data_IF_480359913354
#
_entry.id   IF_480359913354
#
_cell.length_a   1.000
_cell.length_b   1.000
_cell.length_c   1.000
_cell.angle_alpha   90.00
_cell.angle_beta   90.00
_cell.angle_gamma   90.00
#
_symmetry.space_group_name_H-M   'P 1'
#
loop_
_entity.id
_entity.type
_entity.pdbx_description
1 polymer ?
#
# COMPACT_ATOMS: atom_id res chain seq x y z
N UNK A 1 -11.53 -40.14 -52.68
CA UNK A 1 -12.69 -39.32 -52.13
C UNK A 1 -12.41 -38.21 -52.16
N UNK A 2 -12.86 -37.16 -52.43
CA UNK A 2 -12.82 -35.53 -52.15
C UNK A 2 -13.96 -35.28 -51.60
N UNK A 3 -14.29 -34.76 -50.82
CA UNK A 3 -15.53 -33.59 -50.69
C UNK A 3 -15.16 -32.07 -50.14
N UNK A 4 -14.94 -31.33 -50.71
CA UNK A 4 -14.76 -29.57 -50.98
C UNK A 4 -15.64 -29.29 -50.00
N UNK A 5 -15.88 -28.53 -48.90
CA UNK A 5 -17.14 -27.60 -48.42
C UNK A 5 -17.08 -26.47 -48.98
N UNK A 6 -17.86 -25.26 -49.33
CA UNK A 6 -17.94 -24.07 -49.76
C UNK A 6 -17.33 -22.94 -49.01
N UNK A 7 -16.79 -21.98 -49.21
CA UNK A 7 -15.69 -21.00 -48.88
C UNK A 7 -17.44 -19.92 -48.96
N UNK A 8 -17.74 -19.40 -48.23
CA UNK A 8 -18.09 -18.08 -47.97
C UNK A 8 -17.03 -16.72 -48.26
N UNK A 9 -17.65 -16.35 -49.69
CA UNK A 9 -16.69 -14.68 -49.73
C UNK A 9 -17.56 -14.10 -48.68
N UNK A 10 -16.92 -13.05 -47.83
CA UNK A 10 -17.12 -12.49 -47.65
C UNK A 10 -16.93 -10.89 -47.90
N UNK A 11 -17.42 -10.40 -48.62
CA UNK A 11 -16.82 -8.69 -49.37
C UNK A 11 -16.91 -7.53 -48.29
N UNK A 12 -16.35 -7.02 -47.74
CA UNK A 12 -16.18 -6.00 -46.91
C UNK A 12 -16.45 -4.78 -47.42
N UNK A 13 -17.48 -3.45 -47.25
CA UNK A 13 -17.62 -2.58 -47.54
C UNK A 13 -16.41 -1.88 -47.79
N UNK A 14 -16.58 -1.19 -48.87
CA UNK A 14 -15.93 0.00 -49.54
C UNK A 14 -14.56 0.59 -49.23
N UNK A 15 -13.62 1.14 -49.84
CA UNK A 15 -12.58 1.67 -49.56
C UNK A 15 -12.39 3.21 -49.40
N UNK A 16 -13.01 3.99 -47.95
CA UNK A 16 -12.95 5.17 -47.88
C UNK A 16 -11.45 5.68 -47.63
N UNK A 17 -10.72 6.63 -48.39
CA UNK A 17 -9.26 7.35 -48.25
C UNK A 17 -8.87 7.68 -46.73
N UNK A 18 -7.95 6.43 -46.33
CA UNK A 18 -7.12 6.71 -44.93
C UNK A 18 -6.30 7.79 -45.56
N UNK A 19 -6.42 9.00 -44.73
CA UNK A 19 -5.79 9.74 -44.34
C UNK A 19 -4.20 9.79 -43.30
N UNK A 20 -3.04 9.92 -43.57
CA UNK A 20 -1.92 9.49 -43.20
C UNK A 20 -1.98 9.69 -41.46
N UNK A 21 -2.18 8.95 -40.70
CA UNK A 21 -1.89 8.48 -39.56
C UNK A 21 -1.26 7.53 -39.35
N UNK A 22 0.00 7.38 -38.39
CA UNK A 22 0.84 5.80 -37.72
C UNK A 22 -0.35 4.45 -38.15
N UNK A 23 0.29 3.90 -39.15
CA UNK A 23 -0.23 2.39 -39.27
C UNK A 23 -0.15 1.78 -38.05
N UNK A 24 -1.13 1.04 -37.52
CA UNK A 24 -1.08 0.06 -36.31
C UNK A 24 -0.52 -0.91 -36.99
N UNK A 25 0.60 -1.58 -35.81
CA UNK A 25 1.02 -2.59 -36.46
C UNK A 25 0.48 -3.73 -36.87
N UNK A 26 0.70 -4.57 -38.08
CA UNK A 26 -0.24 -5.38 -38.38
C UNK A 26 -0.81 -6.76 -37.26
N UNK A 27 -1.90 -6.70 -37.12
CA UNK A 27 -2.34 -8.03 -36.22
C UNK A 27 -1.54 -9.54 -36.56
N UNK A 28 -0.71 -9.52 -35.54
CA UNK A 28 -0.10 -10.76 -35.59
C UNK A 28 -0.65 -12.07 -34.13
N UNK A 29 -0.28 -13.05 -34.35
CA UNK A 29 -0.54 -13.78 -33.01
C UNK A 29 0.42 -14.98 -33.33
N UNK A 30 0.74 -15.43 -32.52
CA UNK A 30 1.85 -16.71 -32.33
C UNK A 30 0.75 -18.52 -31.99
N UNK A 31 1.39 -19.10 -32.33
CA UNK A 31 0.53 -20.22 -31.86
C UNK A 31 1.00 -20.71 -30.65
N UNK A 32 -0.15 -20.74 -29.46
CA UNK A 32 0.39 -20.90 -28.19
C UNK A 32 0.64 -22.07 -28.12
N UNK A 33 1.93 -22.76 -27.49
CA UNK A 33 2.35 -24.21 -26.88
C UNK A 33 2.18 -24.56 -25.22
N UNK A 34 2.17 -25.41 -25.43
CA UNK A 34 2.26 -25.76 -23.61
C UNK A 34 4.12 -24.99 -23.53
N UNK A 35 4.38 -24.66 -22.15
CA UNK A 35 5.55 -24.92 -21.42
C UNK A 35 5.34 -25.34 -20.52
N UNK A 36 6.39 -26.04 -19.39
CA UNK A 36 6.64 -26.45 -18.53
C UNK A 36 6.35 -25.65 -17.47
N UNK A 37 5.60 -25.16 -16.42
CA UNK A 37 5.81 -23.86 -15.56
C UNK A 37 6.93 -23.65 -15.09
N UNK A 38 8.18 -24.69 -14.49
CA UNK A 38 9.23 -24.47 -13.60
C UNK A 38 10.12 -24.11 -14.75
N UNK A 39 10.01 -24.02 -16.17
CA UNK A 39 10.48 -23.13 -16.91
C UNK A 39 10.56 -21.39 -17.64
N UNK A 40 9.51 -21.24 -16.79
CA UNK A 40 8.63 -19.74 -17.03
C UNK A 40 9.66 -18.60 -16.27
N UNK A 41 10.51 -17.73 -16.66
CA UNK A 41 11.01 -16.84 -16.08
C UNK A 41 9.91 -16.72 -15.06
N UNK A 42 10.48 -16.32 -13.71
CA UNK A 42 9.42 -15.88 -12.17
C UNK A 42 9.49 -13.89 -12.47
N UNK A 43 8.59 -13.36 -12.39
CA UNK A 43 8.30 -12.28 -12.82
C UNK A 43 9.63 -11.63 -11.99
N UNK A 44 9.46 -10.14 -12.82
CA UNK A 44 10.63 -9.13 -12.33
C UNK A 44 10.48 -8.34 -11.38
N UNK A 45 10.00 -8.89 -9.97
CA UNK A 45 10.03 -7.59 -8.66
C UNK A 45 10.92 -7.15 -8.64
N UNK A 46 10.93 -5.91 -8.18
CA UNK A 46 11.79 -4.88 -7.55
C UNK A 46 12.01 -5.04 -6.34
N UNK A 47 10.91 -4.60 -5.55
CA UNK A 47 10.69 -4.20 -4.05
C UNK A 47 9.27 -5.10 -3.80
N UNK A 48 9.29 -6.35 -3.15
CA UNK A 48 8.31 -7.01 -2.44
C UNK A 48 7.22 -7.64 -4.37
N UNK A 49 5.84 -7.34 -3.44
CA UNK A 49 4.76 -7.47 -4.43
C UNK A 49 4.45 -6.04 -4.81
N UNK A 50 5.15 -4.91 -4.35
CA UNK A 50 4.62 -3.20 -4.84
C UNK A 50 5.25 -2.55 -5.66
N UNK A 51 6.45 -3.24 -6.46
CA UNK A 51 7.15 -2.63 -7.26
C UNK A 51 7.96 -3.66 -8.36
N UNK A 52 7.53 -3.85 -9.81
CA UNK A 52 7.71 -4.42 -10.60
C UNK A 52 8.30 -3.91 -11.94
N UNK A 53 9.08 -4.53 -12.73
CA UNK A 53 9.92 -3.78 -13.74
C UNK A 53 9.06 -4.03 -14.92
N UNK A 54 9.17 -3.41 -15.63
CA UNK A 54 7.88 -2.98 -17.21
C UNK A 54 6.76 -2.60 -16.71
N UNK A 55 6.46 -2.26 -15.23
CA UNK A 55 5.08 -2.06 -14.77
C UNK A 55 5.01 -0.68 -13.72
N UNK A 56 3.98 0.08 -14.35
CA UNK A 56 3.82 1.07 -13.61
C UNK A 56 3.00 0.55 -12.46
N UNK A 57 3.09 1.19 -10.89
CA UNK A 57 2.60 1.44 -9.63
C UNK A 57 2.15 2.75 -9.27
N UNK A 58 0.71 2.52 -9.04
CA UNK A 58 -0.03 3.86 -8.84
C UNK A 58 0.00 3.38 -6.99
N UNK A 59 0.49 4.79 -6.92
CA UNK A 59 0.54 4.94 -5.09
C UNK A 59 -0.56 6.08 -4.50
N UNK A 60 -1.39 5.81 -4.27
CA UNK A 60 -2.62 7.00 -3.67
C UNK A 60 -2.70 7.37 -2.73
N UNK A 61 -2.82 8.54 -2.42
CA UNK A 61 -3.48 8.70 -0.53
C UNK A 61 -4.02 10.46 -0.77
N UNK A 62 -4.62 10.79 0.66
CA UNK A 62 -4.88 11.68 0.44
C UNK A 62 -3.79 13.05 1.11
N UNK A 63 -3.67 14.28 0.71
CA UNK A 63 -2.38 15.01 0.87
C UNK A 63 -2.14 14.69 2.68
N UNK A 64 -0.79 14.66 2.61
CA UNK A 64 -0.09 14.91 3.90
C UNK A 64 -0.17 12.86 4.55
N UNK A 65 -0.48 12.45 4.14
CA UNK A 65 0.05 11.03 4.35
C UNK A 65 1.08 10.62 4.48
N UNK A 66 1.69 11.31 3.80
CA UNK A 66 3.19 10.34 3.75
C UNK A 66 3.90 9.95 2.67
N UNK A 67 2.96 9.75 0.83
CA UNK A 67 3.44 9.24 0.36
C UNK A 67 5.02 9.42 -0.48
N UNK A 68 5.42 11.25 -0.48
CA UNK A 68 6.65 11.32 -1.06
C UNK A 68 7.51 10.54 0.07
N UNK A 69 7.42 10.51 1.37
CA UNK A 69 8.62 9.66 2.63
C UNK A 69 8.47 8.55 2.10
N UNK A 70 7.54 7.76 1.66
CA UNK A 70 7.25 6.06 1.39
C UNK A 70 8.17 6.12 -0.07
N UNK A 71 7.98 6.71 -1.06
CA UNK A 71 8.48 6.99 -2.09
C UNK A 71 10.02 7.16 -2.07
N UNK A 72 10.57 8.23 -1.03
CA UNK A 72 11.62 8.39 -0.68
C UNK A 72 12.52 6.99 -0.57
N UNK A 73 11.94 6.45 0.54
CA UNK A 73 12.18 5.35 1.06
C UNK A 73 12.37 3.68 0.22
N UNK A 74 11.26 3.88 -0.61
CA UNK A 74 11.54 2.75 -1.92
C UNK A 74 12.45 2.78 -2.74
N UNK A 75 13.27 4.41 -3.32
CA UNK A 75 14.18 5.10 -3.70
C UNK A 75 15.46 4.32 -2.84
N UNK A 76 15.32 4.49 -1.61
CA UNK A 76 16.34 3.95 -0.73
C UNK A 76 16.68 2.43 -0.32
N UNK A 77 15.87 1.51 -0.56
CA UNK A 77 15.64 0.14 -0.50
C UNK A 77 15.68 -0.41 -1.75
N UNK A 78 15.47 -0.11 -2.82
CA UNK A 78 15.82 -0.22 -4.37
C UNK A 78 17.54 -0.04 -4.26
N UNK A 79 18.25 1.00 -3.99
CA UNK A 79 19.53 1.16 -4.37
C UNK A 79 20.18 0.73 -3.32
N UNK A 80 19.92 0.52 -2.34
CA UNK A 80 20.73 -0.19 -1.01
C UNK A 80 20.37 -1.74 -0.99
N UNK A 81 19.04 -2.37 -1.54
CA UNK A 81 18.33 -3.74 -1.44
C UNK A 81 18.34 -3.98 0.27
N UNK A 82 18.11 -3.08 0.99
CA UNK A 82 18.04 -3.05 2.72
C UNK A 82 16.49 -3.54 2.79
N UNK A 83 16.22 -4.31 2.84
CA UNK A 83 14.51 -4.70 3.57
C UNK A 83 14.04 -3.86 4.81
N UNK A 84 14.97 -3.71 5.89
CA UNK A 84 14.64 -3.64 6.86
C UNK A 84 13.67 -1.87 6.92
N UNK A 85 14.16 -0.94 5.37
CA UNK A 85 13.74 0.44 5.41
C UNK A 85 12.25 0.20 5.30
N UNK A 86 11.69 -0.53 4.33
CA UNK A 86 9.94 -0.94 4.37
C UNK A 86 9.60 -2.18 4.17
N UNK A 87 10.25 -3.06 4.68
CA UNK A 87 9.55 -4.66 5.25
C UNK A 87 9.42 -5.48 3.88
N UNK A 88 9.95 -4.86 2.99
CA UNK A 88 9.85 -5.71 1.19
C UNK A 88 11.28 -6.07 1.08
N UNK A 89 10.98 -7.29 0.20
CA UNK A 89 12.33 -7.88 0.14
C UNK A 89 12.61 -6.66 -0.92
N UNK A 90 13.78 -6.78 -1.46
CA UNK A 90 14.63 -6.01 -2.90
C UNK A 90 15.33 -7.21 -3.61
N UNK A 91 14.73 -7.15 -5.05
CA UNK A 91 15.30 -8.61 -5.58
C UNK A 91 16.65 -8.24 -6.69
N UNK A 92 16.51 -6.91 -6.81
CA UNK A 92 17.39 -6.10 -7.02
C UNK A 92 17.80 -5.48 -6.86
N UNK A 93 19.16 -4.23 -6.67
CA UNK A 93 19.73 -2.94 -6.71
C UNK A 93 19.54 -2.58 -7.42
N UNK A 94 19.51 -1.13 -7.82
CA UNK A 94 20.07 -0.38 -9.05
C UNK A 94 20.03 1.21 -8.75
N UNK A 95 19.97 1.86 -10.11
CA UNK A 95 19.89 2.89 -9.87
C UNK A 95 18.35 3.77 -9.92
N UNK A 96 18.05 5.31 -9.31
CA UNK A 96 17.03 5.39 -8.89
C UNK A 96 16.49 6.67 -9.51
N UNK A 97 16.14 7.23 -10.73
CA UNK A 97 15.36 8.60 -10.94
C UNK A 97 14.51 8.90 -9.94
N UNK A 98 14.60 10.24 -9.79
CA UNK A 98 13.28 10.85 -9.10
C UNK A 98 13.25 12.25 -9.35
N UNK A 99 11.96 12.38 -10.08
CA UNK A 99 11.19 13.37 -11.00
C UNK A 99 10.23 14.01 -10.12
N UNK A 100 10.53 15.07 -9.03
CA UNK A 100 9.95 15.88 -8.10
C UNK A 100 9.16 17.13 -8.96
N UNK A 101 7.98 17.03 -9.23
CA UNK A 101 7.29 17.80 -9.57
C UNK A 101 6.41 19.14 -8.84
N UNK A 102 6.24 19.04 -7.53
CA UNK A 102 6.04 20.00 -6.63
C UNK A 102 7.28 20.54 -5.48
N UNK A 103 8.09 19.64 -4.94
CA UNK A 103 8.98 20.11 -4.17
C UNK A 103 10.31 20.39 -5.46
N UNK A 104 10.96 21.62 -4.60
CA UNK A 104 11.97 21.59 -5.47
C UNK A 104 13.73 20.73 -4.67
N UNK A 105 14.44 20.64 -5.36
CA UNK A 105 15.32 19.88 -5.24
C UNK A 105 16.40 20.73 -4.20
N UNK A 106 16.11 21.56 -3.18
CA UNK A 106 16.54 21.65 -1.87
C UNK A 106 15.50 21.01 -0.73
N UNK A 107 14.29 20.59 -1.22
CA UNK A 107 13.73 20.19 -0.02
C UNK A 107 13.33 19.07 -0.33
N UNK A 108 13.65 18.71 -1.80
CA UNK A 108 14.12 16.88 -1.65
C UNK A 108 15.11 16.77 -1.43
N UNK A 109 16.36 17.46 -1.15
CA UNK A 109 17.48 17.04 -0.64
C UNK A 109 17.24 16.69 1.14
N UNK A 110 16.66 17.32 1.68
CA UNK A 110 16.46 17.57 3.23
C UNK A 110 15.16 16.24 2.85
N UNK A 111 14.37 15.59 2.28
CA UNK A 111 13.73 14.47 2.45
C UNK A 111 14.67 13.26 2.36
N UNK A 112 15.39 13.30 1.67
CA UNK A 112 16.54 12.23 1.60
C UNK A 112 17.50 11.99 2.78
N UNK A 113 18.16 13.47 2.39
CA UNK A 113 18.64 13.26 4.03
C UNK A 113 17.94 12.81 5.42
N UNK A 114 16.96 13.07 5.46
CA UNK A 114 15.64 12.52 6.27
C UNK A 114 15.81 10.94 6.73
N UNK A 115 15.11 10.71 5.26
CA UNK A 115 15.44 9.25 5.29
C UNK A 115 16.50 8.80 5.58
N UNK A 116 18.03 8.75 4.91
CA UNK A 116 18.87 8.76 4.92
C UNK A 116 19.37 8.51 6.78
N UNK A 117 19.00 9.68 7.57
CA UNK A 117 19.33 9.60 8.75
C UNK A 117 18.60 8.28 9.85
N UNK A 118 17.41 8.33 9.20
CA UNK A 118 16.60 7.27 9.74
C UNK A 118 16.81 6.28 9.85
N UNK A 119 17.18 6.17 8.84
CA UNK A 119 17.50 4.55 8.22
C UNK A 119 19.28 3.73 8.48
N UNK A 120 19.85 4.77 8.98
CA UNK A 120 21.36 5.00 9.15
C UNK A 120 21.66 4.70 7.47
N UNK A 121 21.41 4.93 6.62
CA UNK A 121 22.40 4.88 5.17
C UNK A 121 23.44 6.18 4.87
N UNK A 122 24.36 5.57 4.80
CA UNK A 122 25.54 6.78 4.19
C UNK A 122 25.47 7.18 3.10
N UNK A 123 26.35 8.56 2.80
CA UNK A 123 26.20 8.59 1.28
C UNK A 123 27.16 8.09 0.48
N UNK A 124 27.90 7.20 1.12
CA UNK A 124 28.50 6.40 -0.32
C UNK A 124 27.86 5.14 -0.95
N UNK A 125 26.55 5.01 -0.05
CA UNK A 125 25.47 3.68 -0.63
C UNK A 125 24.90 4.48 -1.36
N UNK A 126 24.42 5.49 -1.57
CA UNK A 126 23.26 6.49 -2.87
C UNK A 126 24.48 6.42 -3.69
N UNK A 127 25.73 7.14 -3.63
CA UNK A 127 26.36 8.16 -4.89
C UNK A 127 26.20 7.67 -6.12
N UNK A 128 26.10 8.56 -6.43
CA UNK A 128 26.47 7.58 -8.23
C UNK A 128 24.83 7.12 -8.62
N UNK A 129 24.14 6.66 -8.04
CA UNK A 129 22.90 5.59 -8.06
C UNK A 129 21.39 6.49 -7.52
N UNK A 130 21.22 7.87 -7.04
CA UNK A 130 19.95 8.47 -7.26
C UNK A 130 20.23 9.68 -8.13
N UNK A 131 19.42 9.75 -9.22
CA UNK A 131 19.28 11.06 -10.05
C UNK A 131 18.03 11.67 -9.55
N UNK A 132 18.18 12.83 -9.95
CA UNK A 132 16.86 13.75 -8.87
C UNK A 132 16.77 15.08 -10.21
N UNK A 133 15.72 15.38 -10.52
CA UNK A 133 14.87 16.34 -11.64
C UNK A 133 14.27 16.73 -10.78
N UNK A 134 14.02 17.78 -10.34
CA UNK A 134 13.15 19.29 -10.08
C UNK A 134 12.65 19.98 -11.34
N UNK A 135 11.18 20.28 -11.04
CA UNK A 135 11.00 21.14 -12.26
C UNK A 135 9.67 20.59 -13.42
N UNK A 136 9.57 20.92 -14.60
CA UNK A 136 8.61 20.42 -15.60
C UNK A 136 8.64 19.38 -16.07
N UNK A 137 7.81 18.11 -16.16
CA UNK A 137 8.19 17.10 -17.05
C UNK A 137 6.76 17.32 -17.36
N UNK A 138 6.05 17.19 -18.68
CA UNK A 138 5.16 16.83 -19.35
C UNK A 138 4.51 15.52 -20.54
N UNK A 139 3.97 14.29 -19.64
CA UNK A 139 3.96 13.44 -20.74
C UNK A 139 3.02 13.16 -21.69
N UNK A 140 1.80 13.95 -21.36
CA UNK A 140 0.76 14.04 -22.11
C UNK A 140 0.19 15.47 -21.59
N UNK A 141 -0.15 15.95 -23.16
CA UNK A 141 -0.87 17.43 -23.18
C UNK A 141 -2.15 17.46 -24.55
N UNK A 142 -2.31 18.09 -24.55
CA UNK A 142 -3.96 18.35 -26.29
C UNK A 142 -2.77 18.69 -26.94
N UNK A 143 -2.90 17.97 -28.12
CA UNK A 143 -2.41 18.04 -29.68
C UNK A 143 -3.36 19.24 -30.19
N UNK A 144 -2.78 20.34 -30.29
CA UNK A 144 -2.99 21.59 -31.41
C UNK A 144 -4.16 21.13 -31.90
N UNK A 145 -5.05 22.19 -31.81
CA UNK A 145 -6.34 22.01 -32.98
C UNK A 145 -7.71 21.07 -32.66
N UNK A 146 -7.21 20.49 -32.04
CA UNK A 146 -8.40 19.04 -32.00
C UNK A 146 -8.48 18.72 -30.82
N UNK A 147 -7.84 18.90 -29.32
CA UNK A 147 -8.38 19.00 -27.67
C UNK A 147 -8.03 16.93 -28.13
N UNK A 148 -7.20 16.31 -28.82
CA UNK A 148 -7.37 14.70 -28.26
C UNK A 148 -6.04 15.25 -27.51
N UNK A 149 -5.83 14.47 -26.34
CA UNK A 149 -5.04 14.03 -25.94
C UNK A 149 -4.20 13.23 -26.24
N UNK A 150 -2.71 13.23 -25.80
CA UNK A 150 -1.64 12.68 -26.48
C UNK A 150 -0.13 12.75 -25.83
N UNK A 151 0.58 11.75 -26.35
CA UNK A 151 2.21 12.06 -25.60
C UNK A 151 2.92 12.97 -26.41
N UNK A 152 4.04 13.80 -25.45
CA UNK A 152 4.72 14.27 -25.62
C UNK A 152 5.90 14.09 -25.81
N UNK A 153 6.96 14.55 -26.79
CA UNK A 153 8.37 14.30 -26.82
C UNK A 153 9.34 13.57 -25.50
N UNK A 154 8.56 14.44 -24.78
CA UNK A 154 8.86 14.05 -22.57
C UNK A 154 9.31 12.54 -22.88
N UNK A 155 8.09 12.11 -23.15
CA UNK A 155 8.11 10.45 -22.99
C UNK A 155 9.38 9.23 -23.57
N UNK A 156 9.31 10.20 -24.64
CA UNK A 156 11.10 9.25 -25.32
C UNK A 156 12.29 10.01 -24.84
N UNK A 157 12.06 11.45 -24.48
CA UNK A 157 13.19 12.18 -23.95
C UNK A 157 13.42 11.05 -22.53
N UNK A 158 12.16 10.64 -21.44
CA UNK A 158 12.27 9.84 -20.42
C UNK A 158 12.96 8.44 -20.53
N UNK A 159 12.37 7.78 -21.95
CA UNK A 159 13.08 6.53 -22.18
C UNK A 159 14.85 6.18 -22.94
N UNK A 160 15.41 7.44 -23.26
CA UNK A 160 16.54 7.57 -23.59
C UNK A 160 17.14 8.01 -22.04
N UNK A 161 16.82 8.54 -21.14
CA UNK A 161 17.22 9.10 -19.90
C UNK A 161 17.56 7.65 -18.86
N UNK A 162 16.71 6.64 -19.12
CA UNK A 162 16.33 5.73 -18.20
C UNK A 162 17.22 4.31 -18.88
N UNK A 163 17.47 4.49 -20.18
CA UNK A 163 18.39 3.53 -20.77
C UNK A 163 19.97 3.77 -20.53
N UNK A 164 20.23 5.03 -20.89
CA UNK A 164 21.61 5.60 -20.77
C UNK A 164 22.06 5.92 -19.41
N UNK A 165 21.34 5.93 -18.22
CA UNK A 165 21.59 5.51 -16.74
C UNK A 165 21.62 4.67 -16.67
N UNK A 166 21.08 3.24 -16.95
CA UNK A 166 20.42 1.72 -16.08
C UNK A 166 19.47 2.04 -15.32
N UNK A 167 18.22 3.17 -15.40
CA UNK A 167 17.45 3.04 -14.34
C UNK A 167 16.41 2.22 -13.92
N UNK A 168 16.40 1.26 -12.69
CA UNK A 168 15.58 0.25 -12.59
C UNK A 168 14.18 0.58 -11.71
N UNK A 169 14.45 1.67 -11.33
CA UNK A 169 13.13 2.66 -10.86
C UNK A 169 13.15 3.68 -11.32
N UNK A 170 11.80 4.09 -11.51
CA UNK A 170 11.35 5.91 -12.06
C UNK A 170 10.52 6.28 -10.97
N UNK A 171 10.41 7.38 -10.30
CA UNK A 171 9.53 8.05 -9.76
C UNK A 171 9.19 9.25 -9.95
N UNK A 172 7.68 9.31 -10.35
CA UNK A 172 6.85 10.80 -10.92
C UNK A 172 6.14 11.04 -10.00
N UNK A 173 6.47 12.10 -8.96
CA UNK A 173 5.94 12.97 -7.54
C UNK A 173 5.37 14.32 -7.54
N UNK A 174 4.06 14.44 -7.78
CA UNK A 174 2.68 13.56 -8.02
C UNK A 174 2.76 13.65 -9.46
N UNK A 175 2.06 12.07 -10.41
CA UNK A 175 1.55 12.15 -11.37
C UNK A 175 0.85 13.28 -11.90
N UNK A 176 -0.07 13.85 -11.39
CA UNK A 176 -1.14 15.21 -11.57
C UNK A 176 -0.50 16.07 -12.21
N UNK A 177 0.52 16.07 -11.96
CA UNK A 177 1.81 17.54 -12.49
C UNK A 177 2.22 17.27 -13.69
N UNK A 178 2.20 15.79 -14.11
CA UNK A 178 3.05 15.25 -15.54
C UNK A 178 1.99 15.82 -17.08
N UNK A 179 0.98 16.30 -16.76
CA UNK A 179 0.58 16.58 -17.94
C UNK A 179 -0.15 17.85 -18.34
N UNK A 180 -0.83 18.49 -19.22
CA UNK A 180 -1.60 19.71 -19.50
C UNK A 180 -2.37 19.77 -20.00
N UNK A 181 -3.00 18.72 -19.53
CA UNK A 181 -4.52 18.28 -20.05
C UNK A 181 -5.44 18.34 -19.04
N UNK A 182 -7.24 17.84 -19.25
CA UNK A 182 -8.11 18.20 -18.30
C UNK A 182 -8.17 16.61 -17.04
N UNK A 183 -7.78 16.91 -16.50
CA UNK A 183 -7.54 16.24 -14.67
C UNK A 183 -8.55 15.39 -14.64
N UNK A 184 -9.91 16.03 -15.23
CA UNK A 184 -11.31 15.41 -14.95
C UNK A 184 -11.42 14.57 -16.02
N UNK A 185 -11.21 14.59 -17.28
CA UNK A 185 -11.20 14.04 -18.03
C UNK A 185 -10.51 12.11 -18.16
N UNK A 186 -11.22 11.15 -17.96
CA UNK A 186 -11.23 9.96 -18.06
C UNK A 186 -10.55 9.75 -19.29
N UNK A 187 -10.42 10.22 -20.21
CA UNK A 187 -10.02 10.09 -21.37
C UNK A 187 -8.30 10.21 -21.46
N UNK A 188 -8.47 11.50 -21.05
CA UNK A 188 -6.65 11.89 -20.49
C UNK A 188 -6.41 11.40 -19.67
N UNK A 189 -6.80 11.05 -18.61
CA UNK A 189 -5.77 10.38 -17.61
C UNK A 189 -5.29 9.18 -17.69
N UNK A 190 -6.54 8.42 -19.07
CA UNK A 190 -5.86 6.62 -19.41
C UNK A 190 -4.90 7.27 -20.40
N UNK A 191 -4.80 8.45 -21.40
CA UNK A 191 -3.37 8.77 -21.76
C UNK A 191 -2.31 8.80 -20.99
N UNK A 192 -2.75 9.28 -19.75
CA UNK A 192 -1.64 9.69 -19.11
C UNK A 192 -0.96 8.43 -18.28
N UNK A 193 -1.95 7.52 -17.13
CA UNK A 193 -1.08 6.16 -17.50
C UNK A 193 -0.88 4.90 -18.29
N UNK A 194 -1.05 5.42 -19.34
CA UNK A 194 -0.95 4.69 -20.78
C UNK A 194 0.91 4.95 -21.24
N UNK A 195 1.01 6.37 -21.38
CA UNK A 195 2.46 6.91 -21.20
C UNK A 195 3.34 6.16 -20.17
N UNK A 196 2.91 6.35 -18.83
CA UNK A 196 3.73 5.43 -17.95
C UNK A 196 3.89 4.36 -18.04
N UNK A 197 2.99 3.63 -18.43
CA UNK A 197 3.19 2.05 -18.77
C UNK A 197 4.02 1.81 -20.13
N UNK A 198 4.15 2.32 -21.01
CA UNK A 198 5.07 2.58 -22.20
C UNK A 198 6.46 2.57 -22.17
N UNK A 199 6.62 3.72 -21.14
CA UNK A 199 7.92 4.16 -20.46
C UNK A 199 8.35 2.70 -19.93
N UNK A 200 7.35 2.19 -18.55
CA UNK A 200 7.87 1.42 -18.15
C UNK A 200 8.26 0.33 -18.78
N UNK A 201 7.27 -0.11 -19.69
CA UNK A 201 7.29 -1.44 -20.88
C UNK A 201 8.69 -1.58 -21.46
N UNK A 202 9.17 -0.57 -22.22
CA UNK A 202 9.75 -0.37 -23.28
C UNK A 202 11.62 -0.43 -22.83
N UNK A 203 11.01 0.13 -21.24
CA UNK A 203 12.65 0.54 -20.68
C UNK A 203 12.77 -0.74 -19.83
N UNK A 204 11.74 -1.55 -19.52
CA UNK A 204 12.04 -2.42 -18.30
C UNK A 204 12.00 -1.95 -17.35
N UNK A 205 12.24 -0.51 -17.26
CA UNK A 205 12.31 0.04 -15.44
C UNK A 205 10.80 -0.34 -14.43
N UNK A 206 10.76 0.34 -13.53
CA UNK A 206 9.50 0.03 -12.30
C UNK A 206 9.10 1.60 -12.18
N UNK A 207 7.95 1.72 -12.59
CA UNK A 207 7.61 3.52 -12.42
C UNK A 207 6.78 3.31 -11.31
N UNK A 208 7.31 4.36 -10.26
CA UNK A 208 6.24 4.32 -9.29
C UNK A 208 5.74 5.69 -9.65
N UNK A 209 4.10 5.86 -9.01
CA UNK A 209 3.61 7.06 -9.81
C UNK A 209 2.43 7.81 -8.20
N UNK A 210 3.27 8.50 -7.65
CA UNK A 210 2.36 9.18 -6.71
C UNK A 210 1.41 10.06 -7.05
N UNK A 211 0.02 10.04 -6.35
CA UNK A 211 -1.55 10.65 -6.80
C UNK A 211 -2.30 10.83 -5.71
N UNK A 212 -2.86 11.73 -5.85
CA UNK A 212 -4.01 12.16 -4.58
C UNK A 212 -5.32 11.57 -4.85
N UNK A 213 -5.83 10.78 -4.13
CA UNK A 213 -7.02 10.86 -3.48
C UNK A 213 -8.07 11.76 -2.93
N UNK A 214 -9.38 11.69 -3.17
CA UNK A 214 -10.30 12.77 -2.70
C UNK A 214 -10.40 12.48 -1.29
N UNK A 215 -10.45 13.31 -0.07
CA UNK A 215 -10.77 12.99 0.93
C UNK A 215 -12.25 12.50 1.49
N UNK A 216 -12.18 11.46 2.00
CA UNK A 216 -13.41 11.20 2.57
C UNK A 216 -13.88 9.65 1.62
N UNK A 217 -13.56 9.27 1.19
CA UNK A 217 -13.13 7.11 1.24
C UNK A 217 -12.58 6.32 2.47
N UNK A 218 -13.50 5.26 3.11
CA UNK A 218 -13.05 4.26 3.59
C UNK A 218 -12.49 2.94 2.51
N UNK A 219 -11.82 2.55 3.11
CA UNK A 219 -10.20 1.53 3.01
C UNK A 219 -11.10 0.00 2.60
N UNK A 220 -12.07 0.43 3.56
CA UNK A 220 -13.36 -1.00 3.79
C UNK A 220 -14.07 -1.06 3.41
N UNK A 221 -14.61 0.16 2.31
CA UNK A 221 -15.42 -0.44 1.14
C UNK A 221 -14.35 -0.47 0.12
N UNK A 222 -14.63 -1.35 -0.64
CA UNK A 222 -13.73 -1.52 -2.50
C UNK A 222 -12.98 -0.40 -2.82
N UNK A 223 -12.01 -0.24 -2.41
CA UNK A 223 -10.76 1.03 -2.38
C UNK A 223 -10.82 1.84 -4.06
N UNK A 224 -11.75 1.23 -4.84
CA UNK A 224 -11.90 1.93 -6.02
C UNK A 224 -12.35 3.34 -5.44
N UNK A 225 -13.41 3.81 -5.11
CA UNK A 225 -14.15 4.56 -4.44
C UNK A 225 -13.33 5.34 -4.06
N UNK A 226 -12.23 5.43 -3.66
CA UNK A 226 -10.63 6.32 -3.56
C UNK A 226 -10.44 7.08 -4.61
N UNK A 227 -10.51 6.56 -5.59
CA UNK A 227 -9.99 7.44 -6.62
C UNK A 227 -11.06 7.70 -7.99
N UNK A 228 -12.01 7.98 -7.17
CA UNK A 228 -13.26 8.53 -7.77
C UNK A 228 -12.69 10.12 -8.43
N UNK A 229 -12.74 10.03 -9.82
CA UNK A 229 -12.09 11.41 -10.35
C UNK A 229 -10.66 10.50 -11.11
N UNK A 230 -9.92 9.53 -10.98
CA UNK A 230 -8.79 9.13 -11.33
C UNK A 230 -9.32 7.68 -11.54
N UNK A 231 -10.59 7.00 -11.61
CA UNK A 231 -10.57 5.53 -11.91
C UNK A 231 -9.85 4.98 -13.09
N UNK A 232 -9.95 5.72 -13.98
CA UNK A 232 -8.90 5.34 -15.21
C UNK A 232 -7.57 5.31 -14.69
N UNK A 233 -6.84 6.06 -13.98
CA UNK A 233 -5.66 5.67 -13.73
C UNK A 233 -5.22 4.72 -12.79
N UNK A 234 -6.31 3.99 -12.07
CA UNK A 234 -6.14 2.77 -11.31
C UNK A 234 -6.76 1.51 -12.61
N UNK A 235 -7.50 1.82 -13.38
CA UNK A 235 -8.04 0.36 -13.99
C UNK A 235 -6.47 0.27 -15.16
N UNK A 236 -5.89 1.06 -15.71
CA UNK A 236 -4.85 1.46 -16.36
C UNK A 236 -3.41 0.44 -15.79
N UNK A 237 -3.09 1.09 -14.13
CA UNK A 237 -2.57 0.44 -14.03
C UNK A 237 -2.56 -1.32 -13.67
N UNK A 238 -1.20 -1.71 -13.09
CA UNK A 238 -1.46 -3.04 -13.11
C UNK A 238 -1.45 -3.31 -11.48
N UNK A 239 -0.35 -2.83 -11.15
CA UNK A 239 -0.48 -2.54 -9.08
C UNK A 239 -0.53 -1.21 -8.94
N UNK A 240 -1.99 -1.07 -7.98
CA UNK A 240 -2.17 0.42 -6.89
C UNK A 240 -2.71 -0.23 -5.66
N UNK A 241 -1.60 1.09 -4.99
CA UNK A 241 -1.86 0.60 -3.49
C UNK A 241 -2.17 2.11 -2.78
N UNK A 242 -2.35 1.93 -1.96
CA UNK A 242 -3.52 2.91 -1.07
C UNK A 242 -2.92 3.34 0.45
N UNK A 243 -2.77 4.36 0.53
CA UNK A 243 -2.11 4.64 2.58
C UNK A 243 -3.37 5.39 2.88
N UNK A 244 -3.22 5.12 3.85
CA UNK A 244 -4.34 5.52 4.29
C UNK A 244 -4.17 5.86 6.17
N UNK A 245 -4.15 6.98 6.86
CA UNK A 245 -3.68 7.40 8.31
C UNK A 245 -4.78 6.43 9.00
N UNK A 246 -4.29 5.88 9.91
CA UNK A 246 -4.68 4.91 11.33
C UNK A 246 -6.26 5.60 11.53
N UNK A 247 -7.07 4.82 11.85
CA UNK A 247 -8.40 5.07 12.34
C UNK A 247 -8.44 5.25 13.87
N UNK A 248 -9.43 6.00 14.14
CA UNK A 248 -9.85 6.04 15.81
C UNK A 248 -9.98 4.39 16.19
N UNK A 249 -10.75 3.55 15.30
CA UNK A 249 -10.98 2.01 15.80
C UNK A 249 -9.30 0.89 15.85
N UNK A 250 -8.81 1.51 15.14
CA UNK A 250 -7.39 0.93 14.71
C UNK A 250 -6.78 0.80 16.12
N UNK A 251 -6.28 2.61 16.16
CA UNK A 251 -5.69 3.11 17.49
C UNK A 251 -6.03 2.56 18.59
N UNK A 252 -7.48 2.34 19.00
CA UNK A 252 -7.98 1.52 20.32
C UNK A 252 -7.55 0.12 19.72
N UNK A 253 -7.71 -0.71 18.70
CA UNK A 253 -7.33 -2.25 18.78
C UNK A 253 -6.18 -2.44 19.38
N UNK A 254 -5.13 -1.57 18.95
CA UNK A 254 -3.63 -1.84 19.27
C UNK A 254 -3.27 -1.00 20.44
N UNK A 255 -4.17 -0.32 21.52
CA UNK A 255 -3.71 -0.17 22.51
C UNK A 255 -3.19 1.02 22.58
N UNK A 256 -3.67 2.23 21.55
CA UNK A 256 -2.38 3.42 21.78
C UNK A 256 -3.31 4.84 22.08
N UNK A 257 -2.83 5.32 22.33
CA UNK A 257 -2.92 6.83 22.97
C UNK A 257 -3.91 7.87 21.57
N UNK A 258 -4.48 8.19 21.91
CA UNK A 258 -5.62 8.82 20.56
C UNK A 258 -4.14 10.11 19.82
N UNK A 259 -3.44 10.80 20.69
CA UNK A 259 -2.45 11.68 19.88
C UNK A 259 -1.50 11.38 19.44
N UNK A 260 -1.09 10.26 19.36
CA UNK A 260 0.06 9.33 18.54
C UNK A 260 -0.46 8.80 17.08
N UNK A 261 -1.86 8.27 17.00
CA UNK A 261 -2.65 8.25 16.06
C UNK A 261 -2.25 8.89 14.78
N UNK A 262 -1.84 9.74 14.84
CA UNK A 262 -1.77 10.55 13.03
C UNK A 262 -0.30 10.24 12.88
N UNK A 263 0.48 9.81 13.22
CA UNK A 263 2.21 9.35 13.29
C UNK A 263 2.06 7.97 12.46
N UNK A 264 0.74 7.39 12.53
CA UNK A 264 1.01 5.71 11.42
C UNK A 264 -0.23 5.89 10.32
N UNK A 265 0.61 5.19 9.18
CA UNK A 265 -0.03 5.16 8.15
C UNK A 265 -0.27 3.73 7.75
N UNK A 266 -1.56 2.95 7.13
CA UNK A 266 -1.45 1.60 6.45
C UNK A 266 -1.87 1.96 4.88
N UNK A 267 -0.99 0.59 4.75
CA UNK A 267 -0.94 0.32 3.21
C UNK A 267 -1.81 -0.86 2.64
N UNK A 268 -2.43 -0.79 2.30
CA UNK A 268 -3.62 -1.60 1.60
C UNK A 268 -3.37 -2.04 -0.42
N UNK A 269 -3.13 -3.45 -0.65
CA UNK A 269 -3.21 -3.64 -2.10
C UNK A 269 -4.73 -3.58 -2.58
N UNK A 270 -4.97 -2.04 -3.60
CA UNK A 270 -6.09 -2.07 -4.35
C UNK A 270 -6.21 -2.50 -5.42
N UNK A 271 -5.22 -3.25 -6.39
CA UNK A 271 -5.31 -3.55 -6.96
C UNK A 271 -3.81 -4.19 -7.25
N UNK A 272 -4.08 -5.82 -7.54
CA UNK A 272 -2.68 -6.67 -7.94
C UNK A 272 -2.90 -7.68 -8.85
N UNK A 273 -2.72 -7.31 -10.25
CA UNK A 273 -3.12 -8.41 -11.35
C UNK A 273 -1.89 -9.25 -11.43
N UNK A 274 -1.32 -9.02 -10.52
CA UNK A 274 0.60 -9.83 -10.80
C UNK A 274 0.73 -10.54 -9.67
N UNK A 275 -0.33 -10.73 -8.59
CA UNK A 275 0.22 -11.35 -7.29
C UNK A 275 -1.33 -11.84 -6.84
N UNK A 276 -0.93 -12.73 -5.71
CA UNK A 276 -2.49 -12.75 -4.89
C UNK A 276 -2.56 -11.65 -3.91
N UNK A 277 -4.05 -11.57 -4.04
CA UNK A 277 -3.77 -9.95 -2.69
C UNK A 277 -3.47 -10.34 -1.51
N UNK A 278 -2.68 -9.26 -0.90
CA UNK A 278 -2.15 -9.28 0.14
C UNK A 278 -3.06 -9.95 1.24
N UNK A 279 -2.81 -10.69 2.44
CA UNK A 279 -3.79 -11.10 3.55
C UNK A 279 -3.30 -10.31 4.66
N UNK A 280 -2.12 -9.55 4.94
CA UNK A 280 -2.05 -8.61 5.77
C UNK A 280 -1.62 -7.26 5.03
N UNK A 281 -1.96 -6.33 6.18
CA UNK A 281 -1.90 -4.93 5.78
C UNK A 281 -0.57 -4.25 6.36
N UNK A 282 -0.06 -3.60 5.39
CA UNK A 282 1.45 -3.21 6.14
C UNK A 282 1.21 -1.52 6.62
N UNK A 283 2.18 -1.64 7.98
CA UNK A 283 1.72 -0.21 8.67
C UNK A 283 3.28 0.17 8.56
N UNK A 284 3.55 1.48 8.85
CA UNK A 284 4.09 2.20 8.52
C UNK A 284 4.38 3.72 9.42
N UNK A 285 5.24 3.87 10.33
CA UNK A 285 5.33 5.13 11.57
C UNK A 285 6.02 5.76 10.47
N UNK A 286 5.26 7.50 10.47
CA UNK A 286 6.28 8.53 9.67
C UNK A 286 6.68 9.43 11.21
N UNK A 287 7.94 9.61 11.01
CA UNK A 287 9.39 9.99 12.08
C UNK A 287 9.58 11.35 11.81
N UNK A 288 9.42 11.94 12.71
CA UNK A 288 9.66 13.96 12.99
C UNK A 288 11.78 13.38 12.93
N UNK A 289 12.36 13.91 11.57
CA UNK A 289 13.70 13.50 12.08
C UNK A 289 14.31 15.39 11.74
N UNK A 290 15.37 15.32 12.64
CA UNK A 290 16.19 16.91 13.46
C UNK A 290 17.43 16.57 12.10
N UNK A 291 17.35 17.58 11.33
CA UNK A 291 18.63 17.91 10.16
C UNK A 291 19.78 18.38 11.14
N UNK A 292 19.49 19.35 11.94
CA UNK A 292 20.27 20.16 12.81
C UNK A 292 21.12 20.93 11.79
N UNK A 293 20.80 21.80 10.95
CA UNK A 293 20.95 22.09 9.56
C UNK A 293 21.21 24.01 10.32
N UNK A 294 21.28 23.99 11.40
CA UNK A 294 21.37 25.02 12.08
C UNK A 294 22.34 26.24 12.02
N UNK A 295 24.39 25.47 11.07
CA UNK A 295 25.40 26.31 10.99
C UNK A 295 24.91 27.23 9.64
N UNK A 296 24.04 27.10 9.04
CA UNK A 296 23.81 27.45 7.32
C UNK A 296 23.13 29.07 8.17
N UNK A 297 22.77 29.24 8.43
CA UNK A 297 21.74 30.47 8.62
C UNK A 297 21.58 30.84 10.44
N UNK A 298 22.24 31.30 10.84
CA UNK A 298 22.30 31.44 12.53
C UNK A 298 20.72 32.13 13.05
N UNK A 299 19.80 32.60 12.34
CA UNK A 299 18.91 33.52 12.62
C UNK A 299 17.74 32.11 12.78
N UNK A 300 18.00 30.86 12.10
CA UNK A 300 17.44 29.50 12.65
C UNK A 300 17.86 28.82 13.03
N UNK A 301 17.90 28.96 14.95
CA UNK A 301 18.27 28.45 15.80
C UNK A 301 18.14 26.77 16.36
N UNK A 302 16.44 26.47 15.90
CA UNK A 302 16.04 25.34 15.79
C UNK A 302 16.55 24.06 14.66
N UNK A 303 16.95 24.55 13.05
CA UNK A 303 16.94 23.64 12.06
C UNK A 303 15.39 23.36 12.02
N UNK A 304 15.85 22.24 10.79
CA UNK A 304 14.56 21.85 9.99
C UNK A 304 14.61 20.53 10.86
N UNK A 305 12.80 19.89 10.67
CA UNK A 305 12.60 18.78 11.16
C UNK A 305 11.59 18.22 10.39
N UNK A 306 12.12 17.13 9.36
CA UNK A 306 11.78 16.46 8.50
C UNK A 306 10.92 15.35 8.27
N UNK A 307 9.72 14.68 7.92
CA UNK A 307 9.30 13.59 8.13
C UNK A 307 9.79 12.81 7.25
N UNK A 308 10.00 11.33 7.85
CA UNK A 308 10.59 10.44 7.28
C UNK A 308 9.40 9.36 7.56
N UNK A 309 9.84 7.67 7.22
CA UNK A 309 8.82 6.83 6.94
C UNK A 309 9.89 5.77 7.50
N UNK A 310 9.30 4.60 8.21
CA UNK A 310 9.50 3.50 8.51
C UNK A 310 9.25 1.98 8.93
N UNK A 311 8.83 1.11 8.14
CA UNK A 311 8.16 -0.10 9.01
C UNK A 311 7.93 -0.15 10.72
N UNK A 312 6.19 -0.51 10.55
CA UNK A 312 5.81 -0.71 11.99
C UNK A 312 4.77 -2.10 11.73
N UNK A 313 5.56 -2.50 12.93
CA UNK A 313 4.82 -3.41 12.73
C UNK A 313 3.47 -3.57 14.51
N UNK A 314 2.40 -3.30 13.72
CA UNK A 314 1.55 -3.41 15.17
C UNK A 314 1.55 -4.16 16.11
N UNK A 315 0.88 -4.46 17.60
CA UNK A 315 1.39 -5.18 18.64
C UNK A 315 0.49 -6.22 18.41
N UNK A 316 0.72 -7.19 18.12
CA UNK A 316 -0.30 -8.50 18.23
C UNK A 316 -1.03 -8.24 19.28
N UNK A 317 -2.69 -8.39 18.82
CA UNK A 317 -3.47 -7.96 19.90
C UNK A 317 -3.70 -9.81 20.60
N UNK A 318 -3.57 -10.44 20.55
CA UNK A 318 -3.43 -11.77 21.06
C UNK A 318 -1.05 -12.07 21.64
N UNK A 319 -0.61 -11.07 21.28
CA UNK A 319 1.39 -11.23 22.17
C UNK A 319 0.62 -11.72 23.37
N UNK A 320 1.49 -12.28 23.78
CA UNK A 320 1.73 -12.59 25.17
C UNK A 320 0.62 -13.02 26.21
N UNK A 321 -0.41 -13.28 25.21
CA UNK A 321 -1.76 -14.55 25.35
C UNK A 321 -1.36 -16.07 25.67
N UNK A 322 0.15 -16.39 26.35
CA UNK A 322 0.22 -17.91 26.10
C UNK A 322 -0.69 -18.84 26.83
N UNK A 323 -0.51 -19.79 26.88
CA UNK A 323 -1.25 -20.87 27.29
C UNK A 323 -2.32 -20.87 28.89
N UNK A 324 -1.01 -20.85 29.70
CA UNK A 324 -1.60 -20.60 30.80
C UNK A 324 -2.28 -19.28 31.23
N UNK A 325 -1.96 -18.29 30.52
CA UNK A 325 -2.43 -16.87 30.88
C UNK A 325 -4.48 -17.24 30.27
N UNK A 326 -3.90 -17.72 28.96
CA UNK A 326 -5.45 -17.99 28.31
C UNK A 326 -5.81 -18.87 29.10
N UNK A 327 -6.36 -19.83 29.94
CA UNK A 327 -6.51 -20.93 30.65
C UNK A 327 -6.84 -20.20 31.92
N UNK A 328 -5.99 -19.27 32.70
CA UNK A 328 -6.63 -18.44 33.60
C UNK A 328 -8.06 -17.18 33.17
N UNK A 329 -8.11 -16.93 31.90
CA UNK A 329 -8.99 -16.55 31.30
C UNK A 329 -10.28 -16.74 31.23
N UNK A 330 -10.02 -18.07 30.60
CA UNK A 330 -11.16 -18.66 30.30
C UNK A 330 -12.02 -20.04 31.20
N UNK A 331 -11.20 -19.77 32.74
CA UNK A 331 -11.44 -20.39 33.98
C UNK A 331 -12.62 -19.32 34.46
N UNK A 332 -12.08 -18.71 34.31
CA UNK A 332 -12.30 -17.04 35.04
C UNK A 332 -14.57 -16.77 34.43
N UNK A 333 -13.96 -16.88 33.14
CA UNK A 333 -15.20 -16.57 32.23
C UNK A 333 -16.43 -18.14 32.20
N UNK A 334 -15.76 -19.37 32.48
CA UNK A 334 -16.21 -20.72 33.11
C UNK A 334 -16.92 -20.33 34.19
N UNK A 335 -16.59 -19.20 35.16
CA UNK A 335 -16.89 -19.42 36.83
C UNK A 335 -18.32 -19.48 36.42
N UNK A 336 -19.45 -20.43 36.94
CA UNK A 336 -20.84 -20.00 36.99
C UNK A 336 -21.41 -19.34 38.16
N UNK A 337 -20.69 -19.18 38.80
CA UNK A 337 -20.84 -17.81 40.44
C UNK A 337 -21.06 -16.33 39.69
N UNK A 338 -20.36 -15.92 38.38
CA UNK A 338 -19.98 -14.93 38.00
C UNK A 338 -20.78 -14.63 37.24
N UNK A 339 -21.07 -13.36 36.95
CA UNK A 339 -22.35 -13.03 35.76
C UNK A 339 -21.30 -12.13 35.01
N UNK A 340 -20.68 -12.42 33.97
CA UNK A 340 -19.87 -11.95 32.73
C UNK A 340 -21.36 -10.89 31.92
N UNK A 341 -20.88 -9.64 31.72
CA UNK A 341 -21.30 -8.51 30.66
C UNK A 341 -20.39 -8.19 29.43
N UNK A 342 -20.83 -8.75 28.27
CA UNK A 342 -20.24 -7.94 27.08
C UNK A 342 -19.94 -7.07 26.44
N UNK A 343 -20.41 -6.18 27.25
CA UNK A 343 -20.18 -4.75 27.64
C UNK A 343 -19.92 -4.15 28.52
N UNK A 344 -19.44 -2.94 28.72
CA UNK A 344 -18.86 -2.11 29.73
C UNK A 344 -20.18 -1.37 30.29
N UNK A 345 -20.69 -1.70 31.72
CA UNK A 345 -21.85 -0.54 32.17
C UNK A 345 -21.18 -0.35 33.97
N UNK A 346 -21.67 0.64 34.26
CA UNK A 346 -21.52 0.85 35.63
C UNK A 346 -21.96 -0.21 36.70
N UNK A 347 -22.42 -1.44 36.45
CA UNK A 347 -23.33 -2.40 37.40
C UNK A 347 -23.22 -3.97 37.29
N UNK A 348 -22.20 -3.79 36.34
CA UNK A 348 -21.92 -5.43 35.14
C UNK A 348 -20.54 -5.74 35.74
N UNK A 349 -19.89 -6.84 35.95
CA UNK A 349 -18.82 -7.21 35.83
C UNK A 349 -18.29 -7.70 34.05
N UNK A 350 -17.51 -6.43 33.65
CA UNK A 350 -17.20 -6.67 32.73
C UNK A 350 -16.38 -7.82 31.89
N UNK A 351 -16.33 -8.50 30.88
CA UNK A 351 -15.78 -10.03 30.68
C UNK A 351 -13.89 -9.65 30.11
N UNK A 352 -14.08 -8.28 29.72
CA UNK A 352 -12.72 -8.04 29.44
C UNK A 352 -11.99 -7.63 30.88
N UNK A 353 -12.13 -7.57 31.89
CA UNK A 353 -11.47 -7.10 33.16
C UNK A 353 -10.70 -8.25 33.22
N UNK A 354 -11.30 -9.79 33.03
CA UNK A 354 -10.60 -11.30 32.95
C UNK A 354 -9.04 -10.60 32.46
N UNK A 355 -9.26 -10.57 31.06
CA UNK A 355 -8.24 -9.80 29.95
C UNK A 355 -7.36 -9.19 30.49
N UNK A 356 -7.80 -8.03 31.01
CA UNK A 356 -7.21 -6.97 31.39
C UNK A 356 -5.91 -7.51 32.88
N UNK A 357 -6.30 -7.88 33.62
CA UNK A 357 -6.36 -8.68 35.06
C UNK A 357 -5.16 -9.78 34.53
N UNK A 358 -5.55 -10.54 33.40
CA UNK A 358 -4.39 -11.57 33.55
C UNK A 358 -3.65 -11.54 32.20
N UNK A 359 -3.63 -10.83 31.10
CA UNK A 359 -2.93 -10.44 30.06
C UNK A 359 -2.51 -9.35 30.18
N UNK A 360 -2.54 -8.71 31.44
CA UNK A 360 -1.96 -6.76 31.15
C UNK A 360 -2.64 -6.34 29.89
N UNK A 361 -3.76 -6.67 29.38
CA UNK A 361 -4.35 -5.85 28.38
C UNK A 361 -4.73 -4.89 28.37
N UNK A 362 -4.90 -3.21 27.56
CA UNK A 362 -5.53 -2.57 27.42
C UNK A 362 -6.77 -2.24 27.62
N UNK A 363 -7.77 -1.79 28.39
CA UNK A 363 -8.87 -1.76 27.72
C UNK A 363 -10.04 -2.18 26.70
N UNK A 364 -9.43 -1.51 25.92
CA UNK A 364 -9.77 -1.10 24.03
C UNK A 364 -9.20 -2.49 23.96
N UNK A 365 -7.96 -3.12 23.69
CA UNK A 365 -7.57 -4.38 23.68
C UNK A 365 -8.42 -5.27 24.20
N UNK A 366 -8.76 -5.71 25.34
CA UNK A 366 -9.65 -6.24 25.85
C UNK A 366 -11.05 -6.45 25.11
N UNK A 367 -11.76 -5.48 25.01
CA UNK A 367 -13.12 -5.08 24.25
C UNK A 367 -12.22 -5.56 22.55
N UNK A 368 -11.65 -5.59 21.56
CA UNK A 368 -11.28 -6.15 20.39
C UNK A 368 -10.98 -7.42 20.89
N UNK A 369 -10.67 -7.79 21.78
CA UNK A 369 -10.19 -9.67 21.84
C UNK A 369 -11.80 -9.97 22.30
N UNK A 370 -12.95 -9.63 23.09
CA UNK A 370 -13.58 -10.26 23.22
C UNK A 370 -15.06 -10.18 21.83
N UNK A 371 -14.46 -8.83 20.98
CA UNK A 371 -15.29 -9.01 20.11
C UNK A 371 -14.80 -9.90 18.82
N UNK A 372 -13.55 -10.14 18.49
CA UNK A 372 -12.71 -11.63 17.80
C UNK A 372 -13.55 -12.83 18.09
N UNK A 373 -13.28 -12.79 19.97
CA UNK A 373 -13.65 -14.15 20.51
C UNK A 373 -15.37 -14.22 20.55
N UNK A 374 -16.23 -13.34 20.00
CA UNK A 374 -17.47 -13.32 19.71
C UNK A 374 -17.84 -13.85 18.43
N UNK A 375 -16.76 -13.16 17.61
CA UNK A 375 -17.40 -13.52 16.06
C UNK A 375 -16.99 -14.73 15.64
N UNK A 376 -15.89 -15.02 16.62
CA UNK A 376 -15.29 -16.86 16.40
C UNK A 376 -16.04 -17.82 17.07
N UNK A 377 -17.24 -17.15 18.18
CA UNK A 377 -17.77 -17.88 18.98
C UNK A 377 -17.52 -19.02 20.07
N UNK A 378 -16.17 -18.51 20.37
CA UNK A 378 -15.37 -18.41 21.47
C UNK A 378 -16.40 -18.28 23.01
N UNK A 379 -16.65 -17.30 22.93
CA UNK A 379 -18.28 -16.91 23.43
C UNK A 379 -19.25 -16.28 22.88
N UNK A 380 -20.33 -16.15 23.55
CA UNK A 380 -21.66 -16.00 23.21
C UNK A 380 -22.04 -14.91 24.43
N UNK A 381 -23.46 -14.21 23.56
CA UNK A 381 -24.32 -13.85 24.85
C UNK A 381 -25.82 -14.30 25.11
N UNK A 382 -26.13 -15.02 25.84
CA UNK A 382 -27.53 -15.20 25.93
C UNK A 382 -28.48 -14.30 26.90
N UNK A 383 -29.60 -14.13 26.38
CA UNK A 383 -30.32 -13.72 27.42
C UNK A 383 -31.37 -14.29 27.82
N UNK A 384 -31.49 -14.05 29.46
CA UNK A 384 -32.32 -14.72 30.31
C UNK A 384 -33.18 -14.05 31.33
N UNK A 385 -34.34 -13.96 31.97
CA UNK A 385 -35.62 -13.67 32.36
C UNK A 385 -35.16 -13.69 34.09
N UNK A 386 -34.54 -12.54 34.36
CA UNK A 386 -34.41 -12.65 36.06
C UNK A 386 -35.89 -10.85 36.51
N UNK A 387 -36.28 -11.36 37.50
CA UNK A 387 -37.56 -10.52 37.99
C UNK A 387 -38.11 -10.14 36.86
N UNK A 388 -38.31 -10.44 35.86
CA UNK A 388 -39.34 -10.00 34.67
C UNK A 388 -38.92 -9.26 33.74
N UNK A 389 -37.67 -9.24 34.12
CA UNK A 389 -36.90 -8.54 32.82
C UNK A 389 -35.69 -8.94 32.53
N UNK A 390 -35.48 -8.92 31.19
CA UNK A 390 -34.28 -9.82 30.60
C UNK A 390 -32.85 -9.21 30.86
N UNK A 391 -32.45 -9.89 30.87
CA UNK A 391 -30.82 -9.90 31.37
C UNK A 391 -29.80 -10.57 30.01
N UNK A 392 -28.57 -9.67 30.09
CA UNK A 392 -27.92 -10.46 29.06
C UNK A 392 -26.49 -10.71 29.63
N UNK A 393 -26.14 -12.13 29.45
CA UNK A 393 -25.03 -12.11 30.14
C UNK A 393 -24.47 -13.18 29.12
N UNK A 394 -22.66 -12.68 29.14
CA UNK A 394 -21.63 -13.49 27.92
C UNK A 394 -21.40 -15.03 28.53
N UNK A 395 -21.67 -16.25 28.05
CA UNK A 395 -21.16 -17.40 28.18
C UNK A 395 -19.63 -17.59 27.32
N UNK A 396 -19.08 -18.74 27.74
CA UNK A 396 -18.31 -19.40 26.97
C UNK A 396 -18.27 -20.53 26.72
N UNK A 397 -18.05 -20.97 24.97
CA UNK A 397 -18.33 -22.40 24.26
C UNK A 397 -16.61 -23.06 25.05
N UNK A 398 -17.19 -24.02 26.03
CA UNK A 398 -15.90 -24.64 26.21
C UNK A 398 -15.26 -25.59 25.43
N UNK A 399 -16.23 -26.27 24.09
CA UNK A 399 -15.41 -26.65 23.22
C UNK A 399 -14.82 -26.15 22.43
N UNK A 400 -15.19 -24.77 22.51
CA UNK A 400 -14.05 -23.89 21.44
C UNK A 400 -12.62 -23.09 22.12
N UNK A 401 -13.24 -23.19 23.51
CA UNK A 401 -12.17 -22.43 24.33
C UNK A 401 -11.22 -23.81 24.32
N UNK A 402 -11.23 -25.01 24.48
CA UNK A 402 -10.31 -25.88 24.62
C UNK A 402 -9.45 -26.14 23.35
N UNK A 403 -10.05 -25.54 22.03
CA UNK A 403 -9.86 -26.00 20.82
C UNK A 403 -8.49 -24.62 20.66
N UNK A 404 -8.89 -23.73 21.05
CA UNK A 404 -7.54 -22.22 21.01
C UNK A 404 -6.77 -22.58 22.29
N UNK A 405 -6.66 -23.19 23.16
CA UNK A 405 -6.00 -24.11 23.88
C UNK A 405 -5.25 -24.97 23.70
N UNK A 406 -5.51 -26.00 23.21
CA UNK A 406 -4.70 -26.85 22.24
C UNK A 406 -4.03 -26.24 21.19
N UNK A 407 -4.76 -25.74 20.61
CA UNK A 407 -3.22 -24.76 19.58
C UNK A 407 -2.21 -24.04 19.62
N UNK A 408 -2.71 -23.76 21.13
CA UNK A 408 -1.02 -22.73 21.93
C UNK A 408 -0.18 -23.28 21.97
N UNK A 409 0.88 -23.15 21.73
CA UNK A 409 2.03 -23.42 22.25
C UNK A 409 2.81 -23.67 23.57
N UNK A 410 2.38 -24.64 24.24
CA UNK A 410 2.43 -25.12 25.71
C UNK A 410 3.97 -24.58 26.28
N UNK A 411 4.57 -24.22 25.68
CA UNK A 411 5.30 -23.34 26.47
C UNK A 411 6.17 -22.25 25.29
N UNK A 412 6.54 -21.10 25.69
CA UNK A 412 7.57 -20.13 25.07
C UNK A 412 9.18 -20.31 26.13
N UNK A 413 9.72 -21.40 25.84
CA UNK A 413 10.91 -21.22 26.33
C UNK A 413 11.88 -20.39 25.40
N UNK A 414 11.81 -19.13 26.08
CA UNK A 414 12.70 -18.18 25.66
C UNK A 414 14.36 -18.49 24.99
N UNK A 415 15.23 -18.53 24.33
CA UNK A 415 16.18 -18.82 24.02
C UNK A 415 17.44 -17.93 25.37
#
# INVERSE_FOLDING_TARGET
>A
MSANGPGADWVGPGTGSRTNGATAPPVSGDLWRWVDPTLLPPRPWLLGTALMRGHTTLLGSPGGTGKTAWAVAAAMAAITGRRDILGLHSFVQGNVWFVTLEDDKAEMQRRIAAAMMQHGILPGDIAGRLFLTDGVLKLVAYTPGDRTAGFTPSVEDCKDFINDNDILLTIVDPLVKAHSVDGSSNDAMDVLISASNEIARDTQCSMLVPCHFRKGGDLDTDGRDLFRGASSLVDGARIARAMQQMTDAEAKGFGMADDRRTAFVRMVDIKSNMAPKALATDWYELVPVALGNTKVDPAYTAGDSVQAIKRWDPPELFGGMDHPTMAAIFADLDDQTQVWSAGRGRQRQWAGDSIVRHAGKSIDQAGSILSQWTKAGVVYVVTHRVGGHDRQRLVLDRARADAVLRDLPSSYSAP
#
